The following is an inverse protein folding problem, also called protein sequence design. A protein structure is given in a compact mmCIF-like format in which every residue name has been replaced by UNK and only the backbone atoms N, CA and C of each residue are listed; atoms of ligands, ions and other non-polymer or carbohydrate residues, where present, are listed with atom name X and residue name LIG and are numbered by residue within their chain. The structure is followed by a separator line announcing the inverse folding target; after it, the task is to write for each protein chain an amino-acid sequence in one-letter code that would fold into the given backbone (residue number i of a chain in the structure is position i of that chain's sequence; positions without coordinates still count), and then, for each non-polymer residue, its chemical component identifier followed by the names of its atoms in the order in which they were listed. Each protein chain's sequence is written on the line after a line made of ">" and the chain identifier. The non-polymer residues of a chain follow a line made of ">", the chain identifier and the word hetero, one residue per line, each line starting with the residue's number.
data_IF_364542747087
#
_entry.id   IF_364542747087
#
_cell.length_a   1.000
_cell.length_b   1.000
_cell.length_c   1.000
_cell.angle_alpha   90.00
_cell.angle_beta   90.00
_cell.angle_gamma   90.00
#
_symmetry.space_group_name_H-M   'P 1'
#
loop_
_entity.id
_entity.type
_entity.pdbx_description
1 polymer ?
#
# COMPACT_ATOMS: atom_id res chain seq x y z
N UNK A 1 22.84 -54.47 16.60
CA UNK A 1 22.80 -53.66 15.08
C UNK A 1 21.47 -52.88 15.71
N UNK A 2 20.38 -54.14 15.93
CA UNK A 2 18.84 -53.52 15.91
C UNK A 2 18.79 -52.54 16.76
N UNK A 3 19.33 -52.42 17.52
CA UNK A 3 19.09 -50.81 19.06
C UNK A 3 19.77 -49.85 18.34
N UNK A 4 20.80 -49.73 17.14
CA UNK A 4 21.78 -48.73 16.83
C UNK A 4 20.65 -47.93 15.69
N UNK A 5 19.58 -49.13 14.84
CA UNK A 5 18.73 -48.59 13.81
C UNK A 5 17.69 -47.44 14.34
N UNK A 6 16.81 -48.20 15.29
CA UNK A 6 16.01 -47.39 15.74
C UNK A 6 16.57 -46.15 16.51
N UNK A 7 17.85 -45.86 17.23
CA UNK A 7 18.24 -44.64 17.57
C UNK A 7 18.31 -43.74 15.91
N UNK A 8 19.13 -44.43 14.98
CA UNK A 8 19.17 -43.47 13.56
C UNK A 8 18.04 -43.25 13.18
N UNK A 9 16.90 -43.90 13.46
CA UNK A 9 15.21 -43.75 12.73
C UNK A 9 14.71 -42.80 13.77
N UNK A 10 15.16 -42.41 14.72
CA UNK A 10 14.13 -41.44 15.96
C UNK A 10 15.24 -40.53 15.65
N UNK A 11 16.45 -40.33 15.14
CA UNK A 11 17.62 -39.23 15.22
C UNK A 11 16.53 -38.54 14.18
N UNK A 12 16.58 -38.94 12.47
CA UNK A 12 15.94 -39.10 11.50
C UNK A 12 14.83 -37.74 11.72
N UNK A 13 13.75 -39.18 12.50
CA UNK A 13 12.26 -38.23 12.85
C UNK A 13 12.29 -36.86 13.10
N UNK A 14 13.34 -36.58 14.35
CA UNK A 14 13.40 -35.18 14.54
C UNK A 14 13.91 -33.99 14.20
N UNK A 15 14.86 -34.42 13.41
CA UNK A 15 15.36 -33.31 12.29
C UNK A 15 14.45 -33.12 11.36
N UNK A 16 13.31 -34.03 10.93
CA UNK A 16 12.64 -33.41 10.17
C UNK A 16 11.11 -32.84 10.14
N UNK A 17 10.70 -32.11 11.66
CA UNK A 17 10.22 -31.70 12.47
C UNK A 17 10.18 -30.32 12.49
N UNK A 18 11.87 -29.56 11.86
CA UNK A 18 12.21 -28.22 11.70
C UNK A 18 10.90 -27.43 10.22
N UNK A 19 9.79 -27.43 11.01
CA UNK A 19 9.13 -26.22 10.21
C UNK A 19 9.69 -24.80 9.84
N UNK A 20 10.53 -24.76 8.92
CA UNK A 20 10.86 -23.60 8.37
C UNK A 20 9.54 -22.85 8.28
N UNK A 21 9.20 -22.01 9.17
CA UNK A 21 8.14 -20.60 8.98
C UNK A 21 8.72 -20.24 8.15
N UNK A 22 8.71 -20.13 6.79
CA UNK A 22 8.96 -19.51 5.91
C UNK A 22 8.12 -18.17 6.07
N UNK A 23 8.48 -16.95 6.86
CA UNK A 23 7.36 -15.90 6.77
C UNK A 23 7.79 -15.24 5.35
N UNK A 24 6.57 -15.65 4.82
CA UNK A 24 6.30 -15.05 3.00
C UNK A 24 5.90 -13.74 3.93
N UNK A 25 6.53 -12.68 3.26
CA UNK A 25 5.89 -10.97 3.03
C UNK A 25 4.46 -11.20 2.44
N UNK A 26 3.36 -11.35 3.29
CA UNK A 26 1.98 -11.49 2.76
C UNK A 26 1.56 -10.90 1.83
N UNK A 27 2.50 -9.81 1.39
CA UNK A 27 2.00 -8.94 0.54
C UNK A 27 3.09 -8.07 -0.39
N UNK A 28 2.97 -8.08 -1.79
CA UNK A 28 3.80 -7.10 -2.79
C UNK A 28 3.02 -6.21 -2.97
N UNK A 29 3.77 -4.59 -2.98
CA UNK A 29 2.41 -3.84 -2.95
C UNK A 29 1.91 -3.86 -4.88
N UNK A 30 3.60 -4.18 -5.59
CA UNK A 30 3.35 -3.93 -6.76
C UNK A 30 2.67 -5.30 -7.74
N UNK A 31 1.75 -6.18 -6.88
CA UNK A 31 1.10 -6.82 -7.23
C UNK A 31 -0.73 -6.66 -7.45
N UNK A 32 -0.63 -5.00 -7.01
CA UNK A 32 -2.01 -4.43 -6.64
C UNK A 32 -2.38 -3.30 -7.26
N UNK A 33 -1.32 -2.91 -7.72
CA UNK A 33 -1.45 -1.41 -8.88
C UNK A 33 -0.27 -1.55 -10.33
N UNK A 34 -0.73 -0.61 -11.08
CA UNK A 34 0.30 -0.73 -11.99
C UNK A 34 0.17 0.53 -12.57
N UNK A 35 1.85 1.43 -12.76
CA UNK A 35 2.09 2.83 -13.73
C UNK A 35 1.44 2.53 -14.74
N UNK A 36 0.70 1.83 -15.11
CA UNK A 36 -0.14 1.53 -16.98
C UNK A 36 -1.75 2.15 -16.39
N UNK A 37 -2.18 1.91 -15.25
CA UNK A 37 -3.41 2.14 -15.10
C UNK A 37 -4.26 3.86 -15.31
N UNK A 38 -5.17 3.62 -15.84
CA UNK A 38 -5.50 5.44 -16.84
C UNK A 38 -5.98 5.93 -15.33
N UNK A 39 -5.97 7.13 -15.77
CA UNK A 39 -6.26 8.29 -14.88
C UNK A 39 -5.99 9.86 -15.59
N UNK A 40 -7.38 10.67 -15.35
CA UNK A 40 -7.74 11.53 -15.83
C UNK A 40 -6.81 12.62 -15.66
N UNK A 41 -6.28 13.51 -16.41
CA UNK A 41 -5.19 14.69 -16.51
C UNK A 41 -6.44 15.99 -16.26
N UNK A 42 -6.45 16.76 -15.05
CA UNK A 42 -7.67 17.53 -14.48
C UNK A 42 -7.14 18.90 -15.35
N UNK A 43 -7.95 20.07 -15.23
CA UNK A 43 -7.56 20.93 -15.75
C UNK A 43 -6.81 21.74 -14.73
N UNK A 44 -5.73 22.67 -15.34
CA UNK A 44 -3.98 23.21 -14.95
C UNK A 44 -4.77 24.09 -13.63
N UNK A 45 -5.91 24.46 -13.51
CA UNK A 45 -6.67 25.55 -12.43
C UNK A 45 -6.81 24.43 -11.27
N UNK A 46 -6.98 23.11 -11.35
CA UNK A 46 -7.01 22.16 -9.87
C UNK A 46 -6.11 21.20 -9.49
N UNK A 47 -5.52 22.13 -8.10
CA UNK A 47 -4.21 22.09 -7.47
C UNK A 47 -4.61 20.89 -6.37
N UNK A 48 -5.74 19.93 -6.79
CA UNK A 48 -6.19 18.90 -5.38
C UNK A 48 -7.07 17.45 -6.08
N UNK A 49 -6.68 16.55 -5.85
CA UNK A 49 -7.36 15.19 -6.51
C UNK A 49 -7.77 14.61 -5.28
N UNK A 50 -8.88 14.06 -5.13
CA UNK A 50 -9.19 12.84 -4.14
C UNK A 50 -10.38 11.81 -4.79
N UNK A 51 -9.79 10.45 -4.30
CA UNK A 51 -10.16 9.38 -4.86
C UNK A 51 -10.69 8.52 -3.42
N UNK A 52 -11.77 7.96 -3.48
CA UNK A 52 -12.50 7.27 -2.49
C UNK A 52 -12.58 5.74 -2.67
N UNK A 53 -11.93 4.60 -2.50
CA UNK A 53 -12.73 3.15 -2.66
C UNK A 53 -13.50 2.57 -1.82
N UNK A 54 -14.23 2.00 -1.78
CA UNK A 54 -15.15 1.26 -0.81
C UNK A 54 -15.36 0.05 -0.72
N UNK A 55 -15.27 -0.86 -0.13
CA UNK A 55 -15.55 -2.49 -0.11
C UNK A 55 -16.83 -2.86 -0.54
N UNK A 56 -16.60 -3.63 -1.89
CA UNK A 56 -17.85 -4.14 -2.21
C UNK A 56 -18.41 -5.20 -1.52
N UNK A 57 -19.97 -5.15 -0.90
CA UNK A 57 -20.48 -5.67 0.07
C UNK A 57 -19.99 -6.88 0.39
N UNK A 58 -18.80 -7.23 0.57
CA UNK A 58 -18.12 -8.48 1.37
C UNK A 58 -16.70 -8.40 1.92
N UNK A 59 -16.65 -7.32 2.02
CA UNK A 59 -15.22 -7.09 2.77
C UNK A 59 -15.42 -7.43 4.19
N UNK A 60 -14.21 -8.31 4.99
CA UNK A 60 -14.95 -8.38 6.32
C UNK A 60 -14.79 -7.46 7.73
N UNK A 61 -14.00 -6.40 7.00
CA UNK A 61 -13.11 -5.47 8.02
C UNK A 61 -12.71 -4.04 6.98
N UNK A 62 -12.19 -4.46 5.85
CA UNK A 62 -11.53 -3.29 5.60
C UNK A 62 -13.04 -2.27 4.91
N UNK A 63 -13.08 -1.38 5.12
CA UNK A 63 -14.41 -0.28 5.10
C UNK A 63 -14.17 0.26 3.62
N UNK A 64 -12.78 1.20 3.56
CA UNK A 64 -12.61 2.18 2.69
C UNK A 64 -11.24 2.74 2.46
N UNK A 65 -10.98 3.33 1.42
CA UNK A 65 -9.74 3.74 1.10
C UNK A 65 -9.88 4.92 0.66
N UNK A 66 -9.08 6.12 1.11
CA UNK A 66 -9.20 7.33 0.60
C UNK A 66 -7.64 7.69 0.38
N UNK A 67 -7.69 8.51 -1.04
CA UNK A 67 -6.06 8.92 -1.12
C UNK A 67 -6.56 10.52 -1.98
N UNK A 68 -5.26 11.14 -1.82
CA UNK A 68 -5.51 12.54 -2.18
C UNK A 68 -3.90 13.61 -2.32
N UNK A 69 -4.08 13.51 -3.46
CA UNK A 69 -2.96 14.38 -3.87
C UNK A 69 -3.52 16.04 -3.66
N UNK A 70 -2.35 16.75 -3.72
CA UNK A 70 -2.49 18.42 -3.49
C UNK A 70 -1.20 19.00 -4.26
N UNK A 71 -0.95 19.90 -4.43
CA UNK A 71 -0.44 21.06 -5.08
C UNK A 71 -0.36 21.84 -3.88
N UNK A 72 1.05 21.87 -2.60
CA UNK A 72 1.57 23.00 -1.88
C UNK A 72 3.20 24.11 -1.84
N UNK A 73 2.54 24.30 -3.42
CA UNK A 73 3.69 24.79 -3.97
C UNK A 73 5.18 25.01 -4.00
N UNK A 74 5.45 25.75 -4.93
CA UNK A 74 7.31 25.56 -5.07
C UNK A 74 7.63 24.12 -5.81
N UNK A 75 6.79 23.50 -6.24
CA UNK A 75 7.41 22.11 -6.66
C UNK A 75 7.09 20.60 -5.57
N UNK A 76 6.17 21.22 -4.35
CA UNK A 76 6.01 20.18 -3.30
C UNK A 76 4.83 19.52 -3.32
N UNK A 77 4.53 18.52 -3.32
CA UNK A 77 3.03 17.52 -3.64
C UNK A 77 3.17 17.09 -2.20
N UNK A 78 1.77 17.39 -1.68
CA UNK A 78 1.19 16.93 -0.39
C UNK A 78 0.41 15.14 -0.66
N UNK A 79 0.40 15.08 -0.03
CA UNK A 79 -0.04 13.21 0.31
C UNK A 79 -1.14 12.49 1.21
N UNK A 80 -2.32 12.27 1.26
CA UNK A 80 -2.55 11.59 2.14
C UNK A 80 -3.28 10.73 2.32
N UNK A 81 -3.46 9.66 2.78
CA UNK A 81 -3.52 8.04 2.47
C UNK A 81 -4.33 7.58 3.55
N UNK A 82 -5.57 7.21 3.87
CA UNK A 82 -6.23 6.72 4.82
C UNK A 82 -6.92 5.91 4.87
N UNK A 83 -6.63 4.24 5.60
CA UNK A 83 -7.45 3.20 5.60
C UNK A 83 -8.69 3.50 6.40
N UNK A 84 -9.39 3.16 6.29
CA UNK A 84 -10.75 2.87 7.49
C UNK A 84 -11.43 1.12 7.64
N UNK A 85 -10.98 0.72 8.75
CA UNK A 85 -10.98 -0.70 9.30
C UNK A 85 -12.85 -0.44 10.17
N UNK A 86 -13.69 -1.62 9.96
CA UNK A 86 -14.52 -1.79 10.57
C UNK A 86 -14.16 -2.04 11.66
N UNK A 87 -12.98 -2.96 12.34
CA UNK A 87 -12.58 -3.41 13.47
C UNK A 87 -11.21 -3.27 13.86
N UNK A 88 -10.23 -3.22 14.66
CA UNK A 88 -9.05 -3.13 14.66
C UNK A 88 -8.46 -4.66 14.07
N UNK A 89 -7.07 -4.26 13.43
CA UNK A 89 -6.65 -5.13 12.85
C UNK A 89 -5.30 -5.65 13.73
N UNK A 90 -4.88 -6.62 12.96
CA UNK A 90 -3.45 -6.98 13.11
C UNK A 90 -2.25 -6.51 12.65
N UNK A 91 -1.90 -6.11 11.34
CA UNK A 91 -1.35 -5.47 10.65
C UNK A 91 -1.71 -4.91 9.47
N UNK A 92 -1.89 -3.00 9.30
CA UNK A 92 -1.91 -2.29 8.20
C UNK A 92 -0.70 -1.83 7.53
N UNK A 93 -0.46 -1.99 6.42
CA UNK A 93 0.44 -1.40 4.93
C UNK A 93 -0.37 -0.57 4.12
N UNK A 94 0.49 0.63 4.14
CA UNK A 94 -0.02 1.24 2.99
C UNK A 94 1.19 1.75 1.91
N UNK A 95 1.62 1.61 0.84
CA UNK A 95 2.26 2.21 -0.20
C UNK A 95 1.60 3.33 -0.74
N UNK A 96 2.19 4.58 -1.25
CA UNK A 96 1.81 5.61 -2.09
C UNK A 96 3.19 5.75 -3.12
N UNK A 97 2.66 5.68 -3.99
CA UNK A 97 3.14 5.92 -5.28
C UNK A 97 3.20 7.47 -5.68
N UNK A 98 4.25 8.15 -6.50
CA UNK A 98 3.65 9.13 -6.75
C UNK A 98 4.31 8.86 -8.56
N UNK A 99 3.58 9.32 -9.51
CA UNK A 99 3.89 9.14 -11.02
C UNK A 99 4.08 10.22 -11.69
N UNK A 100 4.58 10.45 -12.71
CA UNK A 100 4.56 11.81 -13.43
C UNK A 100 4.10 11.18 -14.68
N UNK A 101 3.32 11.84 -15.37
CA UNK A 101 2.86 12.16 -17.39
C UNK A 101 3.92 12.76 -17.35
N UNK A 102 4.46 11.62 -18.67
CA UNK A 102 5.20 11.71 -19.75
C UNK A 102 4.28 12.35 -20.97
N UNK A 103 4.34 13.25 -21.69
CA UNK A 103 3.57 13.94 -22.61
C UNK A 103 3.88 13.19 -24.06
N UNK A 104 5.55 12.79 -24.08
CA UNK A 104 5.93 12.44 -25.35
C UNK A 104 5.29 10.96 -25.71
N UNK A 105 5.59 10.16 -24.81
CA UNK A 105 5.00 8.91 -24.57
C UNK A 105 3.64 8.47 -24.06
N UNK A 106 3.15 9.50 -23.83
CA UNK A 106 1.21 9.84 -23.38
C UNK A 106 0.87 8.59 -22.37
N UNK A 107 2.68 8.20 -21.15
CA UNK A 107 1.85 7.39 -20.42
C UNK A 107 2.61 7.96 -18.94
N UNK A 108 1.91 7.41 -17.80
CA UNK A 108 2.48 7.60 -16.71
C UNK A 108 3.96 6.59 -16.28
N UNK A 109 5.18 7.75 -15.84
CA UNK A 109 6.09 7.17 -15.14
C UNK A 109 6.45 7.09 -13.43
N UNK A 110 6.15 6.14 -12.70
CA UNK A 110 6.97 6.21 -11.49
C UNK A 110 8.31 7.56 -11.10
N UNK A 111 8.03 7.90 -10.15
CA UNK A 111 9.09 9.24 -9.83
C UNK A 111 9.50 8.40 -8.51
N UNK A 112 8.90 7.92 -7.13
CA UNK A 112 9.27 7.75 -6.00
C UNK A 112 8.01 6.96 -5.53
N UNK A 113 8.33 6.69 -4.29
CA UNK A 113 7.11 6.11 -3.31
C UNK A 113 7.68 6.18 -2.26
N UNK A 114 6.43 6.30 -0.79
CA UNK A 114 6.51 5.74 0.56
C UNK A 114 5.62 4.24 0.85
N UNK A 115 6.38 4.13 2.08
CA UNK A 115 6.02 2.74 2.71
C UNK A 115 5.91 3.23 4.10
N UNK A 116 4.59 2.30 4.29
CA UNK A 116 4.38 2.76 5.98
C UNK A 116 3.57 1.39 6.69
N UNK A 117 3.89 1.05 7.51
CA UNK A 117 3.77 -0.42 7.91
C UNK A 117 3.05 -0.06 9.30
N UNK A 118 2.31 -1.06 10.06
CA UNK A 118 1.68 -0.79 10.89
C UNK A 118 1.26 -2.10 11.88
N UNK A 119 1.53 -1.88 13.26
CA UNK A 119 1.24 -3.00 13.56
C UNK A 119 0.18 -2.83 15.38
N UNK A 120 -0.64 -3.84 15.39
CA UNK A 120 -1.79 -3.52 16.80
C UNK A 120 -0.88 -3.07 17.93
N UNK A 121 0.11 -3.79 17.93
CA UNK A 121 1.27 -3.65 19.28
C UNK A 121 1.81 -2.60 19.81
N UNK A 122 1.69 -1.63 18.42
CA UNK A 122 2.25 0.13 18.38
C UNK A 122 0.48 1.09 18.72
N UNK A 123 -1.03 0.38 19.21
CA UNK A 123 -1.98 0.96 19.18
C UNK A 123 -2.69 0.29 19.93
N UNK A 124 -2.97 0.31 21.31
CA UNK A 124 -3.23 0.12 22.55
C UNK A 124 -4.84 0.10 22.22
N UNK A 125 -5.25 1.33 21.67
CA UNK A 125 -6.29 1.53 21.31
C UNK A 125 -7.05 0.93 20.44
N UNK A 126 -6.27 0.22 19.74
CA UNK A 126 -6.48 -0.58 18.16
C UNK A 126 -6.40 0.26 16.86
N UNK A 127 -5.94 -0.49 15.79
CA UNK A 127 -5.62 -0.16 14.50
C UNK A 127 -6.77 -0.45 13.91
N UNK A 128 -7.48 0.55 13.59
CA UNK A 128 -8.58 0.63 12.56
C UNK A 128 -8.46 2.23 11.49
N UNK A 129 -7.20 3.24 11.68
CA UNK A 129 -7.44 4.35 10.97
C UNK A 129 -5.81 4.23 10.43
N UNK A 130 -5.41 3.17 9.65
CA UNK A 130 -3.65 3.32 9.56
C UNK A 130 -3.69 4.70 8.41
N UNK A 131 -3.39 6.18 8.81
CA UNK A 131 -2.75 6.86 7.86
C UNK A 131 -1.36 7.41 7.61
N UNK A 132 -1.18 7.56 6.43
CA UNK A 132 -0.11 8.09 5.99
C UNK A 132 -0.31 9.76 5.67
N UNK A 133 0.61 10.99 5.99
CA UNK A 133 0.81 12.09 5.73
C UNK A 133 1.40 13.02 5.43
N UNK A 134 2.35 12.84 3.88
CA UNK A 134 3.22 13.66 3.64
C UNK A 134 3.63 14.40 2.76
N UNK A 135 4.56 14.93 2.42
CA UNK A 135 5.36 15.63 1.09
C UNK A 135 5.83 15.41 0.47
N UNK A 136 6.05 14.95 -0.86
CA UNK A 136 6.98 14.61 -1.88
C UNK A 136 6.86 16.16 -2.46
N UNK A 137 8.69 16.42 -1.72
CA UNK A 137 9.38 17.58 -1.74
C UNK A 137 10.19 18.17 -3.24
N UNK A 138 9.95 19.30 -3.46
CA UNK A 138 11.30 19.42 -4.90
C UNK A 138 10.72 18.68 -6.07
N UNK A 139 9.42 17.95 -6.71
CA UNK A 139 9.33 17.93 -7.72
C UNK A 139 9.53 18.91 -8.81
N UNK A 140 9.95 18.46 -10.18
CA UNK A 140 10.02 18.61 -11.36
C UNK A 140 8.62 19.76 -11.56
N UNK A 141 8.85 21.02 -12.05
CA UNK A 141 7.20 21.90 -12.37
C UNK A 141 7.17 21.82 -13.37
N UNK A 142 6.17 22.03 -14.40
CA UNK A 142 5.62 21.85 -15.19
C UNK A 142 4.82 20.32 -15.69
N UNK A 143 4.56 19.80 -14.84
CA UNK A 143 4.20 18.24 -15.41
C UNK A 143 3.01 18.26 -14.71
N UNK A 144 2.26 16.82 -14.92
CA UNK A 144 1.31 16.57 -13.97
C UNK A 144 1.52 15.49 -13.20
N UNK A 145 1.31 15.32 -12.23
CA UNK A 145 1.19 13.95 -11.28
C UNK A 145 -0.02 13.39 -10.36
N UNK A 146 -0.11 12.25 -10.35
CA UNK A 146 -0.80 11.53 -9.74
C UNK A 146 -0.24 10.76 -8.29
N UNK A 147 -1.01 9.78 -7.68
CA UNK A 147 -0.83 9.11 -6.53
C UNK A 147 -1.93 7.80 -7.15
N UNK A 148 -0.77 6.68 -7.03
CA UNK A 148 -1.47 5.38 -6.69
C UNK A 148 -1.46 5.19 -5.45
N UNK A 149 -2.23 4.38 -4.51
CA UNK A 149 -2.64 3.61 -2.77
C UNK A 149 -2.53 2.62 -2.84
N UNK A 150 -1.53 1.82 -2.36
CA UNK A 150 -1.98 0.40 -1.80
C UNK A 150 -1.98 0.39 -0.69
N UNK A 151 -3.19 0.11 -0.46
CA UNK A 151 -3.65 -0.14 0.93
C UNK A 151 -4.35 -1.52 1.46
N UNK A 152 -3.63 -2.61 2.58
CA UNK A 152 -3.83 -3.64 3.27
C UNK A 152 -3.89 -3.70 4.44
N UNK A 153 -4.77 -5.02 5.07
CA UNK A 153 -5.11 -4.79 6.34
C UNK A 153 -4.83 -7.35 6.45
N UNK A 154 -4.22 -6.94 7.66
CA UNK A 154 -4.40 -8.41 8.06
C UNK A 154 -5.54 -8.66 9.33
N UNK A 155 -6.57 -9.58 9.86
CA UNK A 155 -7.00 -9.74 10.33
C UNK A 155 -7.33 -11.43 10.89
N UNK A 156 -7.08 -12.18 11.35
CA UNK A 156 -6.70 -13.57 11.94
C UNK A 156 -6.46 -14.06 10.51
N UNK A 157 -5.03 -13.98 10.15
CA UNK A 157 -4.71 -14.69 8.44
C UNK A 157 -5.39 -14.18 7.48
N UNK A 158 -6.69 -13.44 7.81
CA UNK A 158 -7.33 -12.93 6.24
C UNK A 158 -6.60 -11.77 5.71
N UNK A 159 -6.55 -11.35 5.27
CA UNK A 159 -5.98 -10.24 3.82
C UNK A 159 -7.13 -9.37 3.03
N UNK A 160 -7.20 -8.19 3.61
CA UNK A 160 -8.10 -7.46 2.50
C UNK A 160 -7.31 -6.06 1.94
N UNK A 161 -7.37 -5.42 1.07
CA UNK A 161 -7.35 -4.36 0.24
C UNK A 161 -7.74 -3.61 -0.83
N UNK A 162 -7.41 -2.13 -1.18
CA UNK A 162 -7.76 -1.43 -2.16
C UNK A 162 -6.29 -0.93 -3.01
N UNK A 163 -6.71 -0.42 -3.84
CA UNK A 163 -5.74 0.36 -4.77
C UNK A 163 -5.88 1.24 -5.81
N UNK A 164 -6.67 2.46 -4.85
CA UNK A 164 -7.09 3.66 -5.22
C UNK A 164 -6.40 4.43 -6.25
N UNK A 165 -6.54 5.18 -6.90
CA UNK A 165 -5.79 6.11 -7.87
C UNK A 165 -6.21 7.51 -7.97
N UNK A 166 -5.78 8.93 -7.70
CA UNK A 166 -5.58 9.74 -8.10
C UNK A 166 -6.38 10.39 -9.66
N UNK A 167 -7.12 11.37 -10.00
CA UNK A 167 -6.64 12.12 -11.14
C UNK A 167 -5.43 12.46 -10.90
N UNK A 168 -4.66 13.16 -12.29
CA UNK A 168 -3.71 14.10 -12.33
C UNK A 168 -3.46 15.45 -11.97
N UNK A 169 -2.99 15.95 -11.14
CA UNK A 169 -2.89 17.39 -11.16
C UNK A 169 -1.77 17.85 -11.61
N UNK A 170 -2.15 19.70 -12.08
CA UNK A 170 -0.81 20.03 -12.60
C UNK A 170 -0.11 20.90 -11.70
N UNK A 171 1.49 20.71 -11.34
CA UNK A 171 2.33 21.36 -10.34
C UNK A 171 3.05 22.53 -11.35
N UNK A 172 2.87 23.96 -11.03
CA UNK A 172 3.77 24.91 -11.69
C UNK A 172 4.70 25.92 -11.25
#
# INVERSE_FOLDING_TARGET
>A
MKKYIVTILSSILILSMTTLTVYAKPYNPNDYTSVNEVSELLPKSIRQSKVSEFAKARGDFFMRADLAISDEGNGDIGAVAIGFLAIPVDEAYITVYLDRWDETSERWRQVTYYDAEYYAKDYPEGLDTPTVNITFKGQEKGYYYRLRGVFSAVYNDKFEGFSPVTAGIFID
#
